data_IF_613199884754
#
_entry.id   IF_613199884754
#
_cell.length_a   1.000
_cell.length_b   1.000
_cell.length_c   1.000
_cell.angle_alpha   90.00
_cell.angle_beta   90.00
_cell.angle_gamma   90.00
#
_symmetry.space_group_name_H-M   'P 1'
#
loop_
_entity.id
_entity.type
_entity.pdbx_description
1 polymer ?
#
# COMPACT_ATOMS: atom_id res chain seq x y z
N UNK A 1 -14.79 6.80 -35.53
CA UNK A 1 -15.07 6.24 -34.21
C UNK A 1 -13.56 5.86 -34.00
N UNK A 2 -13.21 7.09 -32.60
CA UNK A 2 -11.76 6.88 -32.38
C UNK A 2 -12.01 5.35 -31.51
N UNK A 3 -10.75 4.54 -31.98
CA UNK A 3 -10.62 3.00 -31.15
C UNK A 3 -10.38 3.48 -29.80
N UNK A 4 -11.10 3.03 -29.12
CA UNK A 4 -11.21 3.45 -27.55
C UNK A 4 -9.73 2.63 -27.19
N UNK A 5 -8.87 3.08 -26.32
CA UNK A 5 -7.91 2.85 -26.38
C UNK A 5 -7.93 1.98 -25.12
N UNK A 6 -7.85 0.60 -25.63
CA UNK A 6 -8.45 -0.36 -24.30
C UNK A 6 -6.78 -0.90 -23.33
N UNK A 7 -6.09 0.27 -23.24
CA UNK A 7 -4.55 -0.10 -22.44
C UNK A 7 -5.16 0.16 -20.97
N UNK A 8 -4.69 -1.12 -20.31
CA UNK A 8 -5.20 -0.57 -18.61
C UNK A 8 -4.10 0.59 -18.54
N UNK A 9 -5.15 1.58 -17.70
CA UNK A 9 -3.88 2.40 -17.19
C UNK A 9 -3.80 1.95 -15.48
N UNK A 10 -2.59 2.54 -15.00
CA UNK A 10 -1.94 1.85 -13.58
C UNK A 10 -1.38 3.19 -13.23
N UNK A 11 -1.41 3.68 -12.34
CA UNK A 11 -0.96 4.86 -11.69
C UNK A 11 -0.22 4.42 -10.70
N UNK A 12 0.97 4.54 -10.61
CA UNK A 12 2.06 4.25 -9.56
C UNK A 12 2.45 5.13 -8.62
N UNK A 13 1.91 5.49 -7.40
CA UNK A 13 2.33 6.30 -6.69
C UNK A 13 3.59 5.91 -5.88
N UNK A 14 4.68 6.06 -5.59
CA UNK A 14 6.09 5.90 -5.00
C UNK A 14 6.02 7.03 -4.25
N UNK A 15 7.08 6.80 -3.28
CA UNK A 15 7.65 7.75 -2.01
C UNK A 15 6.37 8.70 -1.58
N UNK A 16 5.11 8.46 -1.11
CA UNK A 16 3.98 8.72 -0.39
C UNK A 16 4.61 9.08 0.69
N UNK A 17 5.50 8.36 1.55
CA UNK A 17 6.96 8.34 2.50
C UNK A 17 7.91 8.89 2.04
N UNK A 18 9.03 9.96 1.79
CA UNK A 18 9.70 9.81 1.22
C UNK A 18 11.26 9.07 1.58
N UNK A 19 11.01 8.13 2.42
CA UNK A 19 12.46 7.07 2.65
C UNK A 19 11.69 5.88 1.92
N UNK A 20 10.66 5.63 1.59
CA UNK A 20 9.94 4.09 0.70
C UNK A 20 10.53 4.29 -0.51
N UNK A 21 11.35 3.12 -0.41
CA UNK A 21 11.75 3.23 -1.89
C UNK A 21 11.19 1.80 -3.03
N UNK A 22 10.03 1.25 -2.72
CA UNK A 22 9.73 0.17 -3.45
C UNK A 22 9.23 0.55 -4.81
N UNK A 23 8.32 1.54 -4.95
CA UNK A 23 7.94 1.95 -6.23
C UNK A 23 9.19 2.74 -7.01
N UNK A 24 9.93 3.12 -6.09
CA UNK A 24 11.04 4.35 -7.04
C UNK A 24 11.87 3.30 -7.63
N UNK A 25 12.65 2.06 -7.15
CA UNK A 25 13.21 0.42 -7.39
C UNK A 25 12.51 -0.37 -8.25
N UNK A 26 11.52 -0.45 -8.16
CA UNK A 26 10.53 -1.20 -9.18
C UNK A 26 10.21 -0.64 -10.70
N UNK A 27 10.18 1.14 -10.47
CA UNK A 27 10.47 1.93 -12.01
C UNK A 27 11.46 2.31 -12.34
N UNK A 28 12.65 2.16 -11.72
CA UNK A 28 13.56 2.25 -12.13
C UNK A 28 14.16 0.73 -12.93
N UNK A 29 13.53 -0.56 -12.09
CA UNK A 29 13.99 -1.45 -12.78
C UNK A 29 13.05 -2.00 -13.80
N UNK A 30 11.97 -1.52 -13.85
CA UNK A 30 11.33 -1.54 -15.80
C UNK A 30 11.96 -0.55 -16.50
N UNK A 31 12.15 0.62 -16.52
CA UNK A 31 13.06 1.06 -17.08
C UNK A 31 14.37 0.44 -17.48
N UNK A 32 15.32 -0.36 -16.65
CA UNK A 32 16.68 -0.66 -17.16
C UNK A 32 16.35 -2.07 -17.75
N UNK A 33 15.40 -2.91 -17.46
CA UNK A 33 14.75 -3.99 -18.40
C UNK A 33 13.93 -3.30 -20.15
N UNK A 34 13.61 -1.98 -20.04
CA UNK A 34 12.62 -1.74 -21.04
C UNK A 34 11.43 -2.07 -21.33
N UNK A 35 10.68 -2.27 -20.22
CA UNK A 35 9.48 -3.35 -19.86
C UNK A 35 8.49 -2.26 -20.94
N UNK A 36 7.81 -3.60 -21.12
CA UNK A 36 6.38 -3.10 -21.89
C UNK A 36 5.27 -2.28 -20.79
N UNK A 37 5.55 -3.05 -19.64
CA UNK A 37 4.62 -2.31 -18.93
C UNK A 37 4.68 -0.92 -18.64
N UNK A 38 6.16 -0.14 -18.97
CA UNK A 38 6.08 1.07 -18.84
C UNK A 38 4.89 1.98 -19.47
N UNK A 39 4.25 1.17 -20.78
CA UNK A 39 2.71 1.62 -21.33
C UNK A 39 2.09 1.74 -20.77
N UNK A 40 1.73 0.73 -19.82
CA UNK A 40 -0.06 0.97 -18.55
C UNK A 40 0.69 2.23 -17.35
N UNK A 41 2.50 2.09 -17.29
CA UNK A 41 2.56 2.91 -16.09
C UNK A 41 2.45 4.21 -15.89
N UNK A 42 1.29 4.80 -15.29
CA UNK A 42 2.10 6.50 -14.96
C UNK A 42 2.55 6.33 -13.79
N UNK A 43 3.48 6.91 -13.50
CA UNK A 43 4.40 7.45 -12.66
C UNK A 43 4.28 8.56 -11.19
N UNK A 44 4.35 8.43 -10.80
CA UNK A 44 4.10 9.76 -9.67
C UNK A 44 5.07 9.72 -8.05
N UNK A 45 5.76 10.56 -8.27
CA UNK A 45 6.45 10.65 -6.66
C UNK A 45 5.30 11.13 -6.04
N UNK A 46 4.85 10.80 -5.01
CA UNK A 46 3.81 11.11 -4.16
C UNK A 46 4.22 12.48 -3.24
N UNK A 47 5.11 12.38 -2.55
CA UNK A 47 5.89 13.82 -1.56
C UNK A 47 7.26 13.62 -2.08
N UNK A 48 7.46 14.47 -3.07
CA UNK A 48 8.61 14.79 -3.97
C UNK A 48 9.68 15.62 -3.00
N UNK A 49 9.17 16.58 -1.80
CA UNK A 49 10.00 16.92 -0.93
C UNK A 49 10.59 16.15 -0.23
N UNK A 50 9.86 15.32 0.85
CA UNK A 50 10.37 14.38 1.76
C UNK A 50 10.98 13.12 0.88
N UNK A 51 11.36 12.54 -0.43
CA UNK A 51 12.01 12.33 -1.32
C UNK A 51 13.37 12.57 -1.24
N UNK A 52 12.95 14.10 -1.39
CA UNK A 52 14.43 14.60 -1.24
C UNK A 52 14.92 14.78 -0.96
N UNK A 53 14.23 14.64 1.08
CA UNK A 53 15.13 14.85 1.90
C UNK A 53 15.28 13.68 2.21
N UNK A 54 15.01 12.71 1.64
CA UNK A 54 15.14 10.71 2.37
C UNK A 54 14.37 11.14 4.01
N UNK A 55 13.16 11.76 4.29
CA UNK A 55 12.36 11.70 5.50
C UNK A 55 10.85 11.28 5.10
N UNK A 56 10.43 10.71 6.43
CA UNK A 56 9.04 10.06 6.29
C UNK A 56 7.51 10.78 5.50
N UNK A 57 8.17 12.67 6.16
CA UNK A 57 7.27 13.55 5.82
C UNK A 57 8.04 14.96 6.07
N UNK A 58 7.49 16.05 5.27
CA UNK A 58 8.00 17.42 5.64
C UNK A 58 7.63 18.00 6.91
N UNK A 59 5.88 18.16 7.09
CA UNK A 59 5.05 18.93 7.85
C UNK A 59 4.16 17.91 8.76
N UNK A 60 3.39 17.28 7.97
CA UNK A 60 2.87 16.14 8.17
C UNK A 60 2.75 14.71 7.78
N UNK A 61 2.14 13.80 8.14
CA UNK A 61 2.02 12.37 7.26
C UNK A 61 1.05 12.42 6.13
N UNK A 62 1.32 12.35 4.95
CA UNK A 62 0.90 12.33 3.70
C UNK A 62 -0.31 11.49 3.98
N UNK A 63 -0.08 10.16 4.15
CA UNK A 63 -0.84 9.04 4.63
C UNK A 63 -2.04 9.70 5.04
N UNK A 64 -2.15 10.50 5.97
CA UNK A 64 -3.46 11.09 6.78
C UNK A 64 -3.60 11.92 6.21
N UNK A 65 -3.48 12.61 5.53
CA UNK A 65 -3.82 13.83 4.96
C UNK A 65 -4.73 14.48 3.95
N UNK A 66 -5.46 13.00 3.35
CA UNK A 66 -6.42 12.88 2.23
C UNK A 66 -7.65 13.23 2.98
N UNK A 67 -8.75 14.46 2.04
CA UNK A 67 -9.75 15.05 2.56
C UNK A 67 -9.54 15.87 3.97
N UNK A 68 -8.29 16.44 4.08
CA UNK A 68 -8.08 17.06 5.26
C UNK A 68 -7.60 18.25 4.63
N UNK A 69 -8.21 19.77 5.19
CA UNK A 69 -8.23 21.26 4.29
C UNK A 69 -7.82 21.73 5.17
N UNK A 70 -6.13 21.90 4.75
CA UNK A 70 -5.27 22.93 5.30
C UNK A 70 -3.98 23.16 4.34
N UNK A 71 -3.14 24.55 5.27
CA UNK A 71 -2.12 24.84 4.78
C UNK A 71 -0.59 24.17 4.94
N UNK A 72 -0.40 23.11 5.24
CA UNK A 72 0.46 22.21 5.34
C UNK A 72 1.03 21.71 4.20
N UNK A 73 2.16 21.21 3.75
CA UNK A 73 2.47 20.82 2.37
C UNK A 73 1.86 19.89 1.92
N UNK A 74 2.02 18.64 3.05
CA UNK A 74 1.19 17.21 2.98
C UNK A 74 -0.11 17.57 2.86
N UNK A 75 -0.80 18.41 3.10
CA UNK A 75 -2.46 18.26 3.26
C UNK A 75 -2.49 19.10 1.65
N UNK A 76 -1.86 20.01 1.04
CA UNK A 76 -1.78 20.54 -0.36
C UNK A 76 -1.69 19.52 -0.54
N UNK A 77 -0.39 18.84 -1.34
CA UNK A 77 0.04 17.54 -1.84
C UNK A 77 -1.15 16.48 -2.03
N UNK A 78 -2.10 16.00 -0.97
CA UNK A 78 -3.03 15.18 -0.81
C UNK A 78 -4.04 15.71 -1.88
N UNK A 79 -4.57 16.79 -1.83
CA UNK A 79 -5.55 17.67 -2.75
C UNK A 79 -5.28 17.63 -3.88
N UNK A 80 -4.09 18.21 -4.27
CA UNK A 80 -3.22 17.59 -5.60
C UNK A 80 -3.23 16.42 -6.59
N UNK A 81 -3.02 15.47 -5.86
CA UNK A 81 -2.97 14.10 -5.91
C UNK A 81 -4.10 13.57 -5.99
N UNK A 82 -5.68 13.55 -5.12
CA UNK A 82 -6.69 13.55 -5.16
C UNK A 82 -7.50 13.76 -6.90
N UNK A 83 -6.94 15.29 -6.90
CA UNK A 83 -7.62 16.11 -8.31
C UNK A 83 -6.84 15.09 -9.55
N UNK A 84 -5.61 14.96 -9.31
CA UNK A 84 -4.88 14.11 -10.69
C UNK A 84 -5.64 12.73 -10.68
N UNK A 85 -5.81 12.07 -9.60
CA UNK A 85 -6.67 10.75 -9.80
C UNK A 85 -8.49 10.95 -10.26
N UNK A 86 -8.60 11.86 -9.91
CA UNK A 86 -10.24 12.25 -10.64
C UNK A 86 -10.28 12.94 -11.76
N UNK A 87 -9.50 13.76 -12.08
CA UNK A 87 -8.54 14.18 -13.81
C UNK A 87 -8.48 13.09 -15.27
N UNK A 88 -7.76 11.95 -14.18
CA UNK A 88 -6.70 11.53 -15.22
C UNK A 88 -7.17 9.29 -15.58
N UNK A 89 -8.27 9.18 -14.03
CA UNK A 89 -9.25 7.97 -14.12
C UNK A 89 -8.42 7.21 -14.47
N UNK A 90 -7.37 6.78 -13.91
CA UNK A 90 -6.56 5.56 -13.77
C UNK A 90 -7.84 4.32 -13.52
N UNK A 91 -7.21 3.12 -14.34
CA UNK A 91 -7.97 1.77 -13.83
C UNK A 91 -7.70 0.87 -12.46
N UNK A 92 -6.47 1.83 -11.93
CA UNK A 92 -6.29 1.09 -10.69
C UNK A 92 -5.01 2.02 -10.57
N UNK A 93 -4.99 2.11 -8.95
CA UNK A 93 -3.62 3.30 -8.07
C UNK A 93 -3.10 2.44 -7.55
N UNK A 94 -1.50 2.22 -7.79
CA UNK A 94 -0.93 1.19 -6.70
C UNK A 94 -0.36 2.39 -5.42
N UNK A 95 -0.34 2.24 -4.24
CA UNK A 95 0.23 3.00 -3.26
C UNK A 95 1.78 1.93 -3.00
N UNK A 96 2.94 2.53 -3.26
CA UNK A 96 4.09 1.36 -2.74
C UNK A 96 4.97 2.29 -1.71
N UNK A 97 4.18 1.41 -0.91
CA UNK A 97 4.59 1.59 0.66
C UNK A 97 5.93 0.49 1.27
N UNK A 98 6.54 0.88 1.95
CA UNK A 98 7.83 -0.06 3.16
C UNK A 98 7.59 -0.08 4.30
N UNK A 99 7.55 -0.97 5.05
CA UNK A 99 7.79 -0.87 6.54
C UNK A 99 9.49 -1.67 6.59
N UNK A 100 9.38 -1.11 8.32
CA UNK A 100 10.88 -1.99 8.99
C UNK A 100 10.33 -3.01 9.90
N UNK A 101 8.77 -3.03 9.65
CA UNK A 101 8.36 -4.24 10.78
C UNK A 101 8.50 -5.59 10.43
N UNK A 102 8.80 -6.33 10.93
CA UNK A 102 8.90 -8.17 10.78
C UNK A 102 7.84 -8.48 10.60
N UNK A 103 7.54 -8.52 9.32
CA UNK A 103 6.30 -9.14 8.76
C UNK A 103 6.53 -9.78 7.70
N UNK A 104 4.97 -10.39 7.04
CA UNK A 104 5.17 -10.54 6.01
C UNK A 104 4.83 -9.28 4.80
N UNK A 105 4.89 -9.98 3.41
CA UNK A 105 4.88 -9.01 2.30
C UNK A 105 3.15 -8.74 2.37
N UNK A 106 2.37 -8.20 2.29
CA UNK A 106 1.06 -7.74 2.26
C UNK A 106 0.42 -6.70 0.75
N UNK A 107 -0.85 -6.54 0.76
CA UNK A 107 -1.07 -6.04 -0.05
C UNK A 107 -2.56 -5.47 0.86
N UNK A 108 -2.68 -4.17 0.68
CA UNK A 108 -3.50 -3.56 1.64
C UNK A 108 -4.47 -2.32 0.81
N UNK A 109 -5.48 -2.77 0.92
CA UNK A 109 -6.88 -2.18 0.64
C UNK A 109 -8.44 -1.56 1.43
N UNK A 110 -8.92 -1.14 0.57
CA UNK A 110 -10.52 -0.09 2.01
C UNK A 110 -11.35 -1.35 2.30
N UNK A 111 -11.20 -2.19 1.34
CA UNK A 111 -12.64 -2.73 1.48
C UNK A 111 -12.06 -3.93 -0.39
N UNK A 112 -12.45 -5.45 -1.12
CA UNK A 112 -12.55 -6.40 -1.21
C UNK A 112 -13.14 -5.58 -3.05
N UNK A 113 -13.98 -4.25 -3.16
CA UNK A 113 -14.76 -4.00 -4.04
C UNK A 113 -14.57 -3.72 -5.47
N UNK A 114 -14.84 -3.81 -6.17
CA UNK A 114 -14.03 -3.29 -7.80
C UNK A 114 -13.17 -4.37 -8.73
N UNK A 115 -13.78 -4.66 -9.95
CA UNK A 115 -13.59 -5.54 -11.12
C UNK A 115 -11.64 -5.04 -11.05
N UNK A 116 -11.29 -4.50 -11.40
CA UNK A 116 -9.61 -4.30 -11.31
C UNK A 116 -8.92 -4.38 -9.95
N UNK A 117 -9.18 -4.17 -9.25
CA UNK A 117 -8.42 -4.40 -7.98
C UNK A 117 -8.77 -6.09 -7.71
N UNK A 118 -9.84 -6.54 -7.66
CA UNK A 118 -9.98 -8.24 -7.77
C UNK A 118 -9.13 -8.54 -8.58
N UNK A 119 -9.31 -8.21 -9.85
CA UNK A 119 -7.85 -8.81 -10.63
C UNK A 119 -6.51 -8.54 -10.39
N UNK A 120 -6.20 -7.20 -9.99
CA UNK A 120 -4.71 -7.40 -9.34
C UNK A 120 -4.63 -8.44 -8.46
N UNK A 121 -5.34 -8.17 -6.96
CA UNK A 121 -4.73 -9.27 -6.19
C UNK A 121 -5.28 -10.63 -6.72
N UNK A 122 -6.04 -10.90 -7.26
CA UNK A 122 -6.10 -12.36 -8.10
C UNK A 122 -5.02 -12.78 -8.78
N UNK A 123 -3.90 -11.61 -9.65
CA UNK A 123 -2.93 -11.46 -10.54
C UNK A 123 -1.45 -11.86 -9.59
N UNK A 124 -1.45 -11.12 -8.22
CA UNK A 124 -0.65 -10.93 -7.52
C UNK A 124 0.33 -12.31 -6.63
N UNK A 125 1.26 -12.44 -7.12
CA UNK A 125 1.79 -13.72 -6.09
C UNK A 125 1.79 -13.46 -4.38
N UNK A 126 1.82 -12.30 -3.98
CA UNK A 126 1.40 -11.85 -2.65
C UNK A 126 0.12 -12.66 -1.97
N UNK A 127 -0.22 -13.10 -1.26
CA UNK A 127 -1.02 -13.71 -0.33
C UNK A 127 -2.22 -12.71 0.46
N UNK A 128 -1.25 -12.38 1.65
CA UNK A 128 -1.78 -11.71 2.18
C UNK A 128 -2.12 -10.47 1.57
N UNK A 129 -3.82 -10.56 2.21
CA UNK A 129 -4.24 -9.10 2.05
C UNK A 129 -4.99 -9.09 3.44
N UNK A 130 -4.42 -7.34 3.59
CA UNK A 130 -4.82 -6.32 4.81
C UNK A 130 -5.99 -5.40 4.26
N UNK A 131 -7.53 -5.65 5.03
CA UNK A 131 -8.72 -4.79 4.33
C UNK A 131 -8.79 -3.80 5.97
N UNK A 132 -8.24 -2.21 5.81
CA UNK A 132 -8.50 -1.57 6.24
C UNK A 132 -9.60 -0.79 6.73
N UNK A 133 -9.59 -0.17 7.96
CA UNK A 133 -10.84 1.17 7.88
C UNK A 133 -9.91 2.23 7.47
N UNK A 134 -10.96 3.24 7.06
CA UNK A 134 -10.46 4.97 6.24
C UNK A 134 -9.55 5.41 7.10
N UNK A 135 -8.51 5.95 6.66
CA UNK A 135 -7.85 6.53 7.91
C UNK A 135 -7.26 7.95 6.83
N UNK A 136 -7.84 8.63 6.28
CA UNK A 136 -7.59 9.80 5.46
C UNK A 136 -5.82 9.57 4.65
N UNK A 137 -6.05 8.08 4.19
CA UNK A 137 -5.52 7.47 3.34
C UNK A 137 -5.51 7.51 1.44
N UNK A 138 -4.70 7.60 0.56
CA UNK A 138 -5.08 7.18 -0.92
C UNK A 138 -6.33 6.60 -0.80
N UNK A 139 -6.09 5.41 -0.07
CA UNK A 139 -7.36 4.20 -0.33
C UNK A 139 -8.90 4.73 0.46
N UNK A 140 -8.64 5.48 0.36
CA UNK A 140 -10.32 6.27 0.53
C UNK A 140 -11.01 6.85 -0.54
N UNK A 141 -9.71 7.41 -1.65
CA UNK A 141 -10.28 7.67 -2.74
C UNK A 141 -10.77 7.34 -3.62
N UNK A 142 -11.25 5.73 -3.70
CA UNK A 142 -11.77 4.80 -4.45
C UNK A 142 -11.56 3.43 -4.30
N UNK A 143 -12.64 3.03 -4.98
CA UNK A 143 -12.54 1.03 -4.91
C UNK A 143 -11.04 0.42 -6.54
N UNK A 144 -10.52 1.04 -6.29
CA UNK A 144 -9.20 0.55 -7.55
C UNK A 144 -8.13 1.13 -6.96
N UNK A 145 -8.02 1.19 -5.61
CA UNK A 145 -6.92 1.25 -4.71
C UNK A 145 -6.39 -0.07 -4.24
N UNK A 146 -4.88 -0.11 -4.69
CA UNK A 146 -3.99 -1.49 -3.81
C UNK A 146 -2.79 -0.72 -3.16
N UNK A 147 -2.63 -0.69 -2.10
CA UNK A 147 -1.59 -0.37 -1.00
C UNK A 147 -0.62 -1.75 -1.39
N UNK A 148 0.88 -1.79 -1.01
CA UNK A 148 2.26 -2.63 -1.19
C UNK A 148 2.43 -2.11 0.03
N UNK A 149 2.80 -3.12 0.66
CA UNK A 149 3.25 -2.68 1.96
C UNK A 149 4.69 -4.09 2.27
N UNK A 150 5.73 -3.46 1.72
CA UNK A 150 6.78 -4.51 1.76
C UNK A 150 7.99 -4.43 2.89
N UNK A 151 8.26 -5.46 3.00
CA UNK A 151 9.58 -5.31 4.56
C UNK A 151 10.94 -4.53 3.43
N UNK A 152 11.38 -3.49 4.01
CA UNK A 152 12.53 -2.91 3.47
C UNK A 152 13.88 -4.20 2.81
N UNK A 153 13.57 -5.16 3.78
CA UNK A 153 15.12 -6.05 3.76
C UNK A 153 14.90 -6.54 2.66
N UNK A 154 12.98 -6.69 1.87
CA UNK A 154 12.77 -7.74 1.08
C UNK A 154 13.54 -7.41 -0.57
N UNK A 155 13.37 -5.96 -0.58
CA UNK A 155 13.51 -5.34 -1.59
C UNK A 155 14.73 -5.71 -2.80
N UNK A 156 14.80 -6.41 -3.63
CA UNK A 156 15.84 -7.43 -4.32
C UNK A 156 15.36 -7.49 -5.61
N UNK A 157 16.17 -7.28 -6.56
CA UNK A 157 15.76 -7.30 -7.89
C UNK A 157 14.59 -8.65 -8.43
N UNK A 158 15.00 -9.77 -7.98
CA UNK A 158 14.31 -10.56 -7.91
C UNK A 158 13.12 -10.35 -7.48
N UNK A 159 12.44 -9.78 -6.26
CA UNK A 159 11.11 -9.31 -6.09
C UNK A 159 10.63 -8.53 -6.77
N UNK A 160 11.12 -7.57 -7.02
CA UNK A 160 10.92 -6.62 -7.88
C UNK A 160 10.56 -7.13 -9.40
N UNK A 161 11.21 -8.16 -9.92
CA UNK A 161 10.88 -8.70 -11.27
C UNK A 161 9.64 -9.97 -11.00
N UNK A 162 9.18 -10.51 -9.92
CA UNK A 162 8.36 -10.88 -9.75
C UNK A 162 6.84 -10.02 -9.31
N UNK A 163 7.23 -8.52 -8.94
CA UNK A 163 5.93 -7.79 -8.76
C UNK A 163 5.90 -7.18 -10.35
N UNK A 164 7.02 -7.20 -11.19
CA UNK A 164 6.63 -6.47 -12.52
C UNK A 164 5.69 -7.33 -13.29
N UNK A 165 6.07 -8.82 -12.98
CA UNK A 165 5.25 -10.32 -13.80
C UNK A 165 4.01 -10.47 -13.07
N UNK A 166 3.71 -10.39 -11.87
CA UNK A 166 2.22 -9.54 -10.82
C UNK A 166 1.28 -8.50 -12.07
N UNK A 167 2.46 -7.04 -12.34
CA UNK A 167 1.69 -6.84 -12.76
C UNK A 167 1.43 -6.36 -14.40
N UNK A 168 2.08 -7.29 -14.77
CA UNK A 168 2.05 -8.18 -16.39
C UNK A 168 0.74 -9.10 -16.02
N UNK A 169 0.46 -9.99 -15.23
CA UNK A 169 -0.74 -10.99 -15.34
C UNK A 169 -1.68 -9.93 -15.01
N UNK A 170 -1.47 -8.40 -14.49
CA UNK A 170 -3.02 -8.23 -14.54
C UNK A 170 -3.22 -7.23 -15.83
N UNK A 171 -2.72 -7.03 -16.34
CA UNK A 171 -2.98 -6.25 -17.68
C UNK A 171 -2.87 -7.21 -18.66
N UNK A 172 -2.67 -8.42 -19.10
CA UNK A 172 -3.09 -9.81 -19.39
C UNK A 172 -4.07 -10.41 -18.97
N UNK A 173 -5.01 -10.04 -17.77
CA UNK A 173 -6.35 -10.20 -17.37
C UNK A 173 -6.19 -11.66 -16.75
N UNK A 174 -4.61 -12.42 -16.22
CA UNK A 174 -4.38 -13.59 -15.72
C UNK A 174 -4.22 -14.12 -14.11
N UNK A 175 -5.28 -14.51 -13.89
CA UNK A 175 -5.66 -14.81 -12.53
C UNK A 175 -4.68 -15.52 -11.79
N UNK A 176 -3.78 -16.01 -11.57
CA UNK A 176 -2.73 -17.33 -11.49
C UNK A 176 -2.61 -17.37 -9.55
N UNK A 177 -3.22 -16.28 -9.14
CA UNK A 177 -2.98 -16.50 -7.47
C UNK A 177 -4.53 -15.74 -6.83
N UNK A 178 -5.76 -17.12 -7.05
CA UNK A 178 -6.66 -16.42 -6.65
C UNK A 178 -7.09 -16.60 -5.43
N UNK A 179 -6.32 -17.47 -4.95
CA UNK A 179 -6.63 -17.47 -3.21
C UNK A 179 -5.67 -16.96 -2.07
N UNK A 180 -5.91 -16.45 -1.23
CA UNK A 180 -5.54 -15.18 -0.53
C UNK A 180 -5.85 -15.65 0.87
N UNK A 181 -4.95 -14.64 1.96
CA UNK A 181 -5.79 -14.62 3.40
C UNK A 181 -5.97 -13.75 3.76
N UNK A 182 -7.10 -13.35 4.02
CA UNK A 182 -7.59 -11.65 4.35
C UNK A 182 -7.49 -12.03 5.93
N UNK A 183 -7.34 -10.49 6.37
CA UNK A 183 -7.32 -9.78 7.64
C UNK A 183 -7.96 -8.63 7.32
N UNK A 184 -8.73 -8.49 8.59
CA UNK A 184 -9.62 -7.33 8.45
C UNK A 184 -9.40 -6.53 9.92
N UNK A 185 -8.61 -5.29 9.39
CA UNK A 185 -8.88 -4.33 10.52
C UNK A 185 -9.69 -4.11 11.68
N UNK A 186 -9.79 -4.12 12.87
CA UNK A 186 -11.08 -4.07 13.41
C UNK A 186 -10.80 -2.46 14.66
N UNK A 187 -9.69 -2.27 14.75
CA UNK A 187 -9.35 -1.05 15.54
C UNK A 187 -7.65 -0.59 15.49
N UNK A 188 -7.25 0.25 15.58
CA UNK A 188 -5.82 0.82 16.31
C UNK A 188 -5.70 -0.27 18.07
N UNK A 189 -4.02 -0.30 17.97
CA UNK A 189 -3.86 -0.79 19.47
C UNK A 189 -2.83 0.08 19.96
N UNK A 190 -4.29 0.71 20.49
CA UNK A 190 -3.75 2.22 21.84
C UNK A 190 -2.69 1.74 22.52
N UNK A 191 -1.63 2.97 23.13
CA UNK A 191 -1.01 2.51 23.75
C UNK A 191 -1.09 2.60 25.36
N UNK A 192 -2.83 2.97 25.84
CA UNK A 192 -3.44 3.10 26.98
C UNK A 192 -4.07 1.71 26.89
N UNK A 193 -3.84 0.73 26.03
CA UNK A 193 -4.63 -0.57 25.98
C UNK A 193 -4.12 -1.74 25.96
N UNK A 194 -2.37 -1.64 26.06
CA UNK A 194 -1.61 -2.31 26.22
C UNK A 194 0.27 -2.09 27.05
N UNK A 195 0.41 -2.95 27.86
CA UNK A 195 1.59 -2.78 28.59
C UNK A 195 2.90 -2.96 27.31
N UNK A 196 3.98 -2.51 27.82
CA UNK A 196 5.14 -2.72 27.04
C UNK A 196 5.39 -3.74 27.15
N UNK A 197 5.50 -4.69 27.97
CA UNK A 197 5.74 -6.26 28.15
C UNK A 197 4.79 -6.79 26.89
N UNK A 198 3.54 -6.96 27.09
CA UNK A 198 2.52 -7.21 26.00
C UNK A 198 3.13 -6.95 24.46
N UNK A 199 3.15 -6.03 24.55
CA UNK A 199 3.53 -4.99 23.00
C UNK A 199 4.82 -5.40 22.47
N UNK A 200 5.83 -6.05 23.55
CA UNK A 200 7.25 -6.46 23.19
C UNK A 200 7.08 -8.62 23.18
N UNK A 201 5.90 -8.78 22.88
CA UNK A 201 5.53 -10.07 22.28
C UNK A 201 4.57 -10.40 20.99
N UNK A 202 4.55 -9.64 20.72
CA UNK A 202 3.79 -9.38 19.56
C UNK A 202 4.56 -10.11 18.38
N UNK A 203 4.03 -10.72 17.74
CA UNK A 203 4.11 -11.44 16.08
C UNK A 203 3.34 -10.95 15.16
N UNK A 204 3.82 -10.00 14.23
CA UNK A 204 2.78 -9.50 13.37
C UNK A 204 2.29 -10.76 12.48
N UNK A 205 0.90 -10.40 11.94
CA UNK A 205 0.00 -11.71 11.29
C UNK A 205 -0.09 -12.66 11.98
N UNK A 206 0.11 -12.94 13.66
CA UNK A 206 -0.28 -14.03 14.09
C UNK A 206 -1.68 -14.04 15.05
N UNK A 207 -2.29 -14.71 15.70
CA UNK A 207 -3.15 -14.46 16.87
C UNK A 207 -1.91 -14.14 18.20
N UNK A 208 -2.83 -13.09 18.89
CA UNK A 208 -1.94 -12.99 20.02
C UNK A 208 -3.16 -13.55 21.36
N UNK A 209 -2.75 -13.67 22.59
CA UNK A 209 -3.37 -14.18 23.94
C UNK A 209 -4.40 -13.21 24.07
N UNK A 210 -4.34 -11.65 23.74
CA UNK A 210 -5.07 -10.55 23.96
C UNK A 210 -6.44 -10.33 22.70
N UNK A 211 -6.50 -11.83 22.18
CA UNK A 211 -7.82 -12.08 21.36
C UNK A 211 -7.98 -11.19 20.10
N UNK A 212 -6.63 -10.97 19.46
CA UNK A 212 -6.67 -10.34 17.99
C UNK A 212 -5.20 -10.28 17.41
N UNK A 213 -5.13 -10.15 16.25
CA UNK A 213 -3.70 -10.50 15.29
C UNK A 213 -3.42 -9.00 15.08
N UNK A 214 -2.07 -8.79 15.82
CA UNK A 214 -1.72 -7.48 16.18
C UNK A 214 -0.32 -7.40 14.34
N UNK A 215 -0.88 -6.42 13.92
CA UNK A 215 -0.50 -5.74 12.69
C UNK A 215 0.16 -4.55 12.80
N UNK A 216 1.14 -4.62 11.82
CA UNK A 216 2.50 -3.30 11.75
C UNK A 216 2.66 -2.72 12.95
N UNK A 217 3.32 -3.40 13.89
CA UNK A 217 3.58 -3.24 15.47
C UNK A 217 5.69 -3.63 15.45
N UNK A 218 5.96 -2.89 15.84
CA UNK A 218 7.38 -2.85 15.92
C UNK A 218 8.22 -1.57 16.74
N UNK A 219 9.33 -1.84 16.36
CA UNK A 219 10.21 -0.19 16.96
C UNK A 219 10.00 0.87 16.21
N UNK A 220 9.35 0.67 15.20
CA UNK A 220 9.17 2.14 13.88
C UNK A 220 7.62 1.91 13.15
N UNK A 221 6.78 1.36 13.71
CA UNK A 221 5.67 1.21 13.48
C UNK A 221 4.93 2.43 13.57
N UNK A 222 4.38 2.94 14.62
CA UNK A 222 3.76 4.49 15.43
C UNK A 222 4.29 4.95 16.43
N UNK A 223 5.49 4.53 16.97
CA UNK A 223 5.17 4.74 18.58
C UNK A 223 6.02 5.45 18.82
N UNK A 224 7.03 6.75 17.75
CA UNK A 224 7.12 7.68 18.26
C UNK A 224 5.93 9.16 18.17
N UNK A 225 5.31 8.93 17.07
CA UNK A 225 4.91 10.18 16.60
C UNK A 225 2.79 9.83 16.44
N UNK A 226 2.60 8.88 17.40
CA UNK A 226 1.06 8.53 18.05
C UNK A 226 0.64 7.95 18.83
N UNK A 227 -0.33 8.10 19.31
CA UNK A 227 -0.97 7.26 20.59
C UNK A 227 -1.35 6.14 20.50
N UNK A 228 -0.79 4.90 19.17
CA UNK A 228 -1.48 3.85 18.96
C UNK A 228 0.14 3.21 18.38
N UNK A 229 -0.26 1.59 18.51
CA UNK A 229 1.40 0.59 18.03
C UNK A 229 1.60 0.09 16.57
N UNK A 230 0.05 0.09 16.20
CA UNK A 230 -0.27 -0.92 15.10
C UNK A 230 -1.60 -1.00 15.02
N UNK A 231 -2.11 -2.21 14.16
CA UNK A 231 -3.73 -2.06 13.98
C UNK A 231 -3.81 -3.73 14.48
N UNK A 232 -5.46 -3.88 15.22
CA UNK A 232 -6.09 -5.00 15.73
C UNK A 232 -6.72 -5.64 14.71
N UNK A 233 -6.39 -6.93 14.18
CA UNK A 233 -7.36 -7.84 13.12
C UNK A 233 -7.75 -8.77 13.62
N UNK A 234 -8.87 -9.35 12.78
CA UNK A 234 -9.42 -10.40 12.75
C UNK A 234 -8.26 -11.96 12.64
N UNK A 235 -8.98 -12.87 13.44
CA UNK A 235 -8.11 -13.95 12.37
C UNK A 235 -8.18 -14.34 10.95
N UNK A 236 -7.34 -14.55 10.71
CA UNK A 236 -7.45 -14.75 8.85
C UNK A 236 -8.72 -15.61 8.33
N UNK A 237 -8.96 -14.82 7.23
CA UNK A 237 -10.01 -16.10 6.56
C UNK A 237 -9.41 -16.32 5.41
N UNK A 238 -9.62 -17.56 4.69
CA UNK A 238 -8.94 -18.02 3.51
C UNK A 238 -10.10 -17.63 2.19
N UNK A 239 -9.79 -16.62 1.56
CA UNK A 239 -10.50 -16.12 0.30
C UNK A 239 -10.09 -16.82 -1.09
N UNK A 240 -11.38 -17.00 -1.76
CA UNK A 240 -10.93 -17.04 -3.58
C UNK A 240 -11.63 -15.98 -4.31
N UNK A 241 -10.58 -14.88 -5.15
CA UNK A 241 -11.54 -13.89 -5.51
C UNK A 241 -11.48 -13.98 -6.70
#
# INVERSE_FOLDING_TARGET
>A
MAEKDTTVKILMIAATHGNELLGIKLHQRLLQKRSPLLEHINFMIGNPRAFAAKKRYIDCDLNRSYGVNGQLYEQQRAAEIAAYISETKPDIVLDMHTTSCIQPKCLIVGNLDGAAKRRLLAASHITTILAVQPMNDVATLGNNVVGYEIPNRSITPALLDTVAEDLQRFVDNQLAYPHKKLYRMQNKIYKSDVSAAQAGTFVNFEMHELGYVPIMTGENSYKKQTNYLGFKASAPEDITL
#
